data_IF_827297226420
#
_entry.id   IF_827297226420
#
_cell.length_a   1.000
_cell.length_b   1.000
_cell.length_c   1.000
_cell.angle_alpha   90.00
_cell.angle_beta   90.00
_cell.angle_gamma   90.00
#
_symmetry.space_group_name_H-M   'P 1'
#
loop_
_entity.id
_entity.type
_entity.pdbx_description
1 polymer ?
#
# COMPACT_ATOMS: atom_id res chain seq x y z
N UNK A 1 16.70 18.21 -10.95
CA UNK A 1 15.52 16.93 -10.15
C UNK A 1 15.76 17.82 -8.70
N UNK A 2 14.95 18.42 -8.24
CA UNK A 2 14.96 18.87 -6.69
C UNK A 2 14.10 17.13 -6.05
N UNK A 3 14.24 17.00 -4.79
CA UNK A 3 13.76 16.03 -4.33
C UNK A 3 12.36 16.53 -2.90
N UNK A 4 12.10 15.83 -2.82
CA UNK A 4 10.87 16.59 -1.81
C UNK A 4 10.09 15.32 -1.08
N UNK A 5 9.46 15.76 0.18
CA UNK A 5 8.11 14.44 0.68
C UNK A 5 7.35 15.65 0.33
N UNK A 6 6.21 14.42 0.56
CA UNK A 6 4.91 14.24 0.19
C UNK A 6 3.81 13.36 1.23
N UNK A 7 3.13 14.51 1.89
CA UNK A 7 2.50 13.92 2.87
C UNK A 7 0.85 13.78 1.44
N UNK A 8 0.72 12.13 2.10
CA UNK A 8 -1.07 11.81 1.50
C UNK A 8 -2.09 11.55 3.06
N UNK A 9 -2.99 11.78 2.66
CA UNK A 9 -3.47 10.87 3.93
C UNK A 9 -3.95 9.74 4.10
N UNK A 10 -3.90 9.03 5.29
CA UNK A 10 -3.36 7.63 5.77
C UNK A 10 -4.64 6.59 4.85
N UNK A 11 -5.71 7.26 4.63
CA UNK A 11 -6.64 6.38 4.33
C UNK A 11 -6.42 6.36 2.46
N UNK A 12 -5.91 7.57 1.86
CA UNK A 12 -5.48 7.47 0.65
C UNK A 12 -4.74 6.33 0.48
N UNK A 13 -3.54 5.63 1.39
CA UNK A 13 -2.60 5.15 1.22
C UNK A 13 -3.10 3.55 1.29
N UNK A 14 -4.31 3.45 2.36
CA UNK A 14 -5.33 2.48 2.78
C UNK A 14 -5.73 1.86 1.15
N UNK A 15 -6.01 2.82 0.16
CA UNK A 15 -7.19 3.11 -0.66
C UNK A 15 -5.82 1.89 -1.73
N UNK A 16 -4.48 2.40 -2.11
CA UNK A 16 -3.71 2.20 -2.69
C UNK A 16 -3.61 0.73 -2.76
N UNK A 17 -3.20 0.28 -1.16
CA UNK A 17 -3.56 -1.47 -0.72
C UNK A 17 -4.30 -1.89 -1.76
N UNK A 18 -4.93 -1.66 -1.69
CA UNK A 18 -6.62 -2.40 -2.63
C UNK A 18 -6.28 -2.21 -3.62
N UNK A 19 -6.20 -1.26 -4.40
CA UNK A 19 -5.88 -1.03 -5.84
C UNK A 19 -4.64 -0.37 -6.83
N UNK A 20 -4.33 -1.18 -7.70
CA UNK A 20 -3.42 -0.93 -8.86
C UNK A 20 -3.42 0.04 -9.19
N UNK A 21 -2.55 1.31 -8.94
CA UNK A 21 -2.64 2.74 -9.52
C UNK A 21 -1.13 3.06 -9.96
N UNK A 22 -0.53 3.38 -10.85
CA UNK A 22 0.65 3.57 -11.40
C UNK A 22 1.03 5.16 -11.23
N UNK A 23 -0.42 6.09 -10.37
CA UNK A 23 -0.43 7.15 -10.24
C UNK A 23 -0.92 7.67 -9.05
N UNK A 24 -0.98 8.66 -8.40
CA UNK A 24 -1.45 9.34 -7.05
C UNK A 24 -1.68 10.82 -7.28
N UNK A 25 -2.40 11.41 -7.02
CA UNK A 25 -3.27 12.99 -7.36
C UNK A 25 -3.33 13.27 -6.07
N UNK A 26 -2.39 14.56 -5.74
CA UNK A 26 -2.12 15.36 -4.31
C UNK A 26 -2.90 16.42 -4.56
N UNK A 27 -4.11 16.46 -4.44
CA UNK A 27 -5.07 17.74 -4.44
C UNK A 27 -4.70 19.10 -3.30
N UNK A 28 -4.39 20.17 -4.46
CA UNK A 28 -3.76 21.41 -4.12
C UNK A 28 -2.34 21.29 -3.37
N UNK A 29 -1.87 20.62 -4.25
CA UNK A 29 -0.32 20.12 -3.88
C UNK A 29 0.86 20.51 -4.64
N UNK A 30 0.80 20.94 -6.10
CA UNK A 30 1.60 21.12 -6.77
C UNK A 30 2.93 22.28 -6.06
N UNK A 31 2.62 22.74 -5.29
CA UNK A 31 3.82 23.42 -4.58
C UNK A 31 4.90 23.74 -4.98
N UNK A 32 6.65 23.82 -4.45
CA UNK A 32 7.04 24.12 -5.08
C UNK A 32 8.06 22.69 -6.58
N UNK A 33 7.00 21.84 -6.45
CA UNK A 33 7.21 20.30 -6.65
C UNK A 33 7.19 20.62 -8.39
N UNK A 34 8.68 20.38 -8.93
CA UNK A 34 8.50 20.98 -10.53
C UNK A 34 8.19 19.15 -11.36
N UNK A 35 7.97 19.74 -12.73
CA UNK A 35 8.12 18.09 -13.41
C UNK A 35 9.47 17.33 -13.12
N UNK A 36 9.10 16.09 -13.54
CA UNK A 36 10.75 15.35 -13.00
C UNK A 36 11.22 14.95 -11.96
N UNK A 37 10.76 16.25 -10.50
CA UNK A 37 11.30 16.13 -9.56
C UNK A 37 10.90 14.49 -8.64
N UNK A 38 11.54 14.10 -7.97
CA UNK A 38 11.81 12.77 -7.32
C UNK A 38 10.96 13.13 -5.54
N UNK A 39 10.30 12.82 -5.33
CA UNK A 39 9.00 12.43 -3.78
C UNK A 39 9.08 11.52 -3.12
N UNK A 40 9.61 11.32 -2.13
CA UNK A 40 9.24 10.45 -1.20
C UNK A 40 7.84 10.40 -0.83
N UNK A 41 6.48 9.79 -0.85
CA UNK A 41 5.08 10.10 0.00
C UNK A 41 5.50 9.34 1.44
N UNK A 42 4.44 10.01 1.72
CA UNK A 42 4.73 9.69 3.27
C UNK A 42 3.16 9.39 3.57
N UNK A 43 2.81 8.78 4.66
CA UNK A 43 1.57 8.02 5.07
C UNK A 43 1.72 7.71 6.69
N UNK A 44 0.63 8.03 7.19
CA UNK A 44 0.68 7.70 8.92
C UNK A 44 2.18 7.52 9.74
N UNK A 45 2.86 8.65 9.25
CA UNK A 45 4.33 8.62 10.14
C UNK A 45 4.95 7.98 9.14
N UNK A 46 5.21 7.02 8.42
CA UNK A 46 6.09 6.50 7.29
C UNK A 46 5.86 6.90 6.01
N UNK A 47 7.53 6.62 5.11
CA UNK A 47 7.31 6.74 4.21
C UNK A 47 7.30 5.49 3.62
N UNK A 48 6.05 5.62 2.26
CA UNK A 48 5.33 4.39 2.23
C UNK A 48 5.96 3.83 0.49
N UNK A 49 6.54 5.56 -0.19
CA UNK A 49 6.47 5.17 -1.95
C UNK A 49 7.89 6.31 -2.08
N UNK A 50 8.22 6.03 -3.11
CA UNK A 50 9.12 6.41 -4.02
C UNK A 50 8.11 6.84 -5.11
N UNK A 51 8.23 7.90 -5.80
CA UNK A 51 7.60 8.44 -6.91
C UNK A 51 8.31 9.87 -8.02
N UNK A 52 7.47 9.90 -8.81
CA UNK A 52 8.34 10.93 -10.05
C UNK A 52 7.34 11.96 -10.01
N UNK A 53 7.07 13.23 -10.27
CA UNK A 53 6.61 14.17 -10.16
C UNK A 53 5.88 14.12 -12.23
N UNK A 54 4.94 14.13 -12.31
CA UNK A 54 4.54 14.45 -13.60
C UNK A 54 3.79 15.57 -13.90
N UNK A 55 3.79 15.97 -15.29
CA UNK A 55 3.38 16.69 -15.57
C UNK A 55 1.26 17.02 -15.07
N UNK A 56 0.93 17.26 -14.17
CA UNK A 56 -0.24 17.53 -13.64
C UNK A 56 -1.38 19.36 -14.41
N UNK A 57 -2.40 18.64 -14.66
CA UNK A 57 -3.06 19.92 -15.10
C UNK A 57 -3.66 20.64 -13.62
N UNK A 58 -3.82 22.20 -14.01
CA UNK A 58 -4.29 22.93 -12.69
C UNK A 58 -3.16 23.02 -11.29
N UNK A 59 -3.71 22.86 -10.60
CA UNK A 59 -3.08 22.38 -9.23
C UNK A 59 -3.26 21.48 -8.42
N UNK A 60 -3.35 20.44 -8.81
CA UNK A 60 -3.14 18.95 -8.67
C UNK A 60 -1.56 18.56 -9.02
N UNK A 61 -0.63 17.81 -7.84
CA UNK A 61 0.52 17.37 -8.13
C UNK A 61 -0.24 15.95 -8.75
N UNK A 62 0.38 15.12 -9.26
CA UNK A 62 0.25 13.70 -10.19
C UNK A 62 1.95 13.46 -10.27
N UNK A 63 1.62 12.23 -9.02
CA UNK A 63 3.29 11.52 -8.84
C UNK A 63 3.09 10.00 -9.69
N UNK A 64 3.91 9.73 -10.35
CA UNK A 64 4.33 8.50 -10.74
C UNK A 64 5.14 7.27 -10.01
N UNK A 65 4.52 6.55 -9.82
CA UNK A 65 5.13 5.40 -8.60
C UNK A 65 6.21 4.82 -9.39
N UNK A 66 7.18 5.15 -8.81
CA UNK A 66 8.26 4.11 -8.62
C UNK A 66 8.38 2.96 -8.45
N UNK A 67 8.40 3.59 -7.19
CA UNK A 67 8.05 1.93 -6.22
C UNK A 67 7.25 2.14 -5.13
N UNK A 68 6.60 0.92 -4.40
CA UNK A 68 5.99 1.11 -2.75
C UNK A 68 6.51 0.10 -1.92
N UNK A 69 6.11 0.55 -0.72
CA UNK A 69 6.19 -0.19 0.13
C UNK A 69 5.71 -0.72 1.36
N UNK A 70 5.07 -1.63 0.87
CA UNK A 70 3.52 -2.00 1.52
C UNK A 70 4.16 -3.06 2.45
N UNK A 71 4.82 -3.61 2.56
CA UNK A 71 5.39 -4.47 3.10
C UNK A 71 6.34 -4.05 4.75
N UNK A 72 7.11 -3.19 3.67
CA UNK A 72 8.15 -2.72 4.76
C UNK A 72 8.34 -1.56 4.84
N UNK A 73 7.51 -0.46 5.23
CA UNK A 73 7.66 1.23 4.94
C UNK A 73 8.38 1.46 5.89
N UNK A 74 9.34 2.55 5.72
CA UNK A 74 10.40 3.35 6.55
C UNK A 74 9.89 4.12 7.06
N UNK A 75 10.39 4.30 8.45
CA UNK A 75 9.61 6.00 9.45
C UNK A 75 9.95 6.71 8.74
N UNK A 76 9.35 8.01 8.67
CA UNK A 76 9.35 9.29 7.93
C UNK A 76 9.97 10.23 9.46
N UNK A 77 10.71 10.12 10.66
CA UNK A 77 10.93 10.81 11.37
C UNK A 77 11.93 11.68 11.33
N UNK A 78 13.00 11.31 10.16
CA UNK A 78 13.96 12.65 9.72
C UNK A 78 13.44 13.62 8.78
N UNK A 79 12.08 13.23 8.01
CA UNK A 79 11.92 14.18 6.90
C UNK A 79 11.18 15.53 8.18
N UNK A 80 11.86 16.75 7.62
CA UNK A 80 11.43 17.60 8.56
C UNK A 80 10.37 18.81 7.80
N UNK A 81 8.92 18.38 7.70
CA UNK A 81 8.07 18.76 7.54
C UNK A 81 8.01 20.26 9.13
N UNK A 82 7.54 20.87 7.83
CA UNK A 82 7.02 22.34 9.10
C UNK A 82 5.57 22.08 9.31
N UNK A 83 5.34 22.97 10.73
CA UNK A 83 3.99 22.70 11.55
C UNK A 83 3.05 22.59 10.29
N UNK A 84 2.02 21.71 10.15
CA UNK A 84 0.94 22.18 9.11
C UNK A 84 1.48 21.82 7.82
N UNK A 85 2.65 21.82 7.02
CA UNK A 85 2.72 21.79 5.63
C UNK A 85 2.64 20.22 4.93
N UNK A 86 2.28 20.28 4.15
CA UNK A 86 1.92 18.66 3.34
C UNK A 86 3.07 18.42 2.53
N UNK A 87 3.79 19.36 2.08
CA UNK A 87 5.23 19.02 1.50
C UNK A 87 6.66 19.95 1.84
N UNK A 88 7.51 19.09 2.10
CA UNK A 88 8.46 19.26 2.66
C UNK A 88 10.44 19.22 1.47
N UNK A 89 11.18 20.41 1.67
CA UNK A 89 12.06 19.69 0.53
C UNK A 89 13.17 19.14 1.46
N UNK A 90 13.57 17.71 1.06
CA UNK A 90 14.66 16.64 1.22
C UNK A 90 15.77 17.00 1.17
N UNK A 91 16.84 16.80 2.20
CA UNK A 91 18.49 16.89 1.59
C UNK A 91 18.85 15.50 0.66
N UNK A 92 19.86 15.94 -0.41
CA UNK A 92 19.81 14.44 -1.20
C UNK A 92 20.44 13.43 -0.74
N UNK A 93 21.40 13.50 0.72
CA UNK A 93 22.26 12.31 1.04
C UNK A 93 20.68 12.12 1.76
N UNK A 94 19.50 12.03 2.65
CA UNK A 94 18.82 11.44 3.50
C UNK A 94 18.24 11.07 2.45
N UNK A 95 17.61 11.73 1.16
CA UNK A 95 16.68 10.81 0.27
C UNK A 95 17.32 9.53 -0.10
N UNK A 96 18.41 9.60 -0.62
CA UNK A 96 18.97 8.48 -1.21
C UNK A 96 19.35 7.39 -0.46
N UNK A 97 19.29 7.80 1.31
CA UNK A 97 19.25 6.56 2.06
C UNK A 97 18.10 6.45 2.12
N UNK A 98 16.61 6.98 2.42
CA UNK A 98 15.52 6.49 2.53
C UNK A 98 15.05 6.04 0.82
N UNK A 99 15.24 6.24 -0.12
CA UNK A 99 14.90 5.56 -1.26
C UNK A 99 15.60 4.59 -1.57
N UNK A 100 16.76 4.30 -1.02
CA UNK A 100 17.54 2.99 -1.04
C UNK A 100 16.54 2.13 -0.30
N UNK A 101 16.46 1.86 1.02
CA UNK A 101 15.59 1.94 2.16
C UNK A 101 14.25 1.50 1.35
N UNK A 102 13.23 1.83 0.91
CA UNK A 102 12.48 1.54 0.27
C UNK A 102 12.35 0.48 -0.71
N UNK A 103 13.54 0.26 -1.85
CA UNK A 103 14.28 -0.49 -2.83
C UNK A 103 14.48 -1.49 -2.08
N UNK A 104 14.91 -1.94 -0.57
CA UNK A 104 15.98 -3.33 0.12
C UNK A 104 14.81 -4.43 -0.12
N UNK A 105 13.29 -4.44 -0.11
CA UNK A 105 12.51 -5.32 0.32
C UNK A 105 12.02 -5.89 -1.68
N UNK A 106 12.19 -5.28 -2.72
CA UNK A 106 12.22 -5.02 -4.24
C UNK A 106 13.09 -5.19 -4.60
N UNK A 107 14.12 -4.67 -4.63
CA UNK A 107 15.22 -4.56 -5.21
C UNK A 107 16.19 -6.09 -5.47
N UNK A 108 16.05 -7.01 -6.46
CA UNK A 108 16.70 -7.92 -6.35
C UNK A 108 15.95 -9.53 -6.08
N UNK A 109 14.97 -9.31 -5.51
CA UNK A 109 13.51 -10.41 -5.65
C UNK A 109 13.49 -10.86 -7.20
N UNK A 110 13.90 -11.83 -8.13
CA UNK A 110 12.95 -12.74 -9.15
C UNK A 110 11.47 -12.33 -8.83
N UNK A 111 10.92 -12.25 -9.76
CA UNK A 111 9.47 -12.28 -9.51
C UNK A 111 8.82 -13.16 -9.51
N UNK A 112 8.46 -13.54 -8.67
CA UNK A 112 7.63 -14.63 -8.21
C UNK A 112 6.42 -15.01 -8.41
N UNK A 113 5.80 -16.08 -9.32
CA UNK A 113 4.41 -16.70 -9.32
C UNK A 113 4.00 -16.50 -8.01
N UNK A 114 2.43 -15.88 -7.67
CA UNK A 114 1.67 -15.70 -6.67
C UNK A 114 0.31 -16.39 -6.90
N UNK A 115 0.06 -16.98 -6.43
CA UNK A 115 -1.50 -17.69 -6.20
C UNK A 115 -2.16 -16.85 -4.76
N UNK A 116 -3.52 -16.37 -6.03
CA UNK A 116 -4.45 -15.49 -4.77
C UNK A 116 -5.58 -15.83 -5.45
N UNK A 117 -6.57 -16.40 -4.37
CA UNK A 117 -7.88 -16.83 -3.97
C UNK A 117 -8.48 -16.17 -2.73
N UNK A 118 -10.16 -16.10 -3.40
CA UNK A 118 -11.44 -15.29 -2.21
C UNK A 118 -11.66 -16.98 -1.58
N UNK A 119 -11.74 -17.25 -0.49
CA UNK A 119 -12.63 -18.50 -0.15
C UNK A 119 -13.77 -18.23 0.69
N UNK A 120 -14.87 -18.46 0.59
CA UNK A 120 -16.09 -17.77 1.53
C UNK A 120 -17.02 -19.67 1.48
N UNK A 121 -17.29 -19.66 2.84
CA UNK A 121 -18.03 -20.60 3.05
C UNK A 121 -19.40 -20.28 2.78
N UNK A 122 -19.98 -21.16 1.83
CA UNK A 122 -21.48 -20.72 1.22
C UNK A 122 -21.98 -21.85 1.26
N UNK A 123 -22.85 -21.85 2.38
CA UNK A 123 -24.44 -23.18 2.18
C UNK A 123 -25.25 -22.67 0.90
N UNK A 124 -25.24 -24.13 0.13
CA UNK A 124 -26.14 -24.04 -0.98
C UNK A 124 -27.01 -25.47 -1.28
N UNK A 125 -27.94 -25.53 -2.02
CA UNK A 125 -28.68 -26.77 -2.19
C UNK A 125 -28.03 -27.17 -3.25
N UNK A 126 -27.33 -26.31 -4.16
CA UNK A 126 -26.34 -27.00 -5.24
C UNK A 126 -25.10 -26.34 -5.66
N UNK A 127 -24.06 -26.88 -6.80
CA UNK A 127 -22.59 -26.45 -7.14
C UNK A 127 -23.15 -25.14 -7.39
N UNK A 128 -24.33 -24.78 -8.32
CA UNK A 128 -24.50 -23.95 -9.15
C UNK A 128 -25.34 -22.90 -8.66
N UNK A 129 -25.70 -22.89 -7.33
CA UNK A 129 -26.47 -21.76 -6.71
C UNK A 129 -25.60 -21.14 -5.44
N UNK A 130 -24.52 -22.52 -5.24
CA UNK A 130 -23.03 -22.29 -4.74
C UNK A 130 -22.47 -20.95 -5.02
N UNK A 131 -22.11 -21.30 -6.35
CA UNK A 131 -21.45 -19.91 -7.71
C UNK A 131 -22.26 -18.88 -7.58
N UNK A 132 -23.61 -19.22 -7.52
CA UNK A 132 -24.33 -17.89 -7.59
C UNK A 132 -24.50 -16.80 -6.37
N UNK A 133 -24.36 -17.49 -5.56
CA UNK A 133 -24.48 -17.20 -3.91
C UNK A 133 -23.19 -16.46 -3.67
N UNK A 134 -21.84 -17.13 -4.40
CA UNK A 134 -20.38 -16.35 -4.01
C UNK A 134 -20.55 -14.94 -5.11
N UNK A 135 -20.77 -15.38 -6.04
CA UNK A 135 -21.00 -13.79 -6.31
C UNK A 135 -21.43 -12.50 -5.83
N UNK A 136 -22.91 -13.07 -5.95
CA UNK A 136 -23.24 -11.76 -5.21
C UNK A 136 -22.62 -11.41 -3.74
N UNK A 137 -22.39 -12.38 -2.64
CA UNK A 137 -21.01 -11.89 -1.68
C UNK A 137 -20.03 -11.00 -2.02
N UNK A 138 -19.46 -11.78 -2.96
CA UNK A 138 -18.05 -11.07 -3.66
C UNK A 138 -18.97 -9.55 -4.29
N UNK A 139 -19.63 -9.19 -4.28
CA UNK A 139 -19.82 -7.72 -4.97
C UNK A 139 -20.85 -7.20 -3.58
N UNK A 140 -21.10 -8.00 -2.76
CA UNK A 140 -21.80 -6.97 -1.55
C UNK A 140 -20.96 -6.19 -0.85
N UNK A 141 -19.53 -7.28 -0.33
CA UNK A 141 -18.28 -7.16 0.68
C UNK A 141 -17.50 -6.32 -0.38
N UNK A 142 -17.56 -6.91 -1.22
CA UNK A 142 -15.90 -6.22 -2.60
C UNK A 142 -14.38 -6.20 -1.37
N UNK A 143 -12.73 -5.48 -1.99
CA UNK A 143 -12.57 -5.71 -1.45
C UNK A 143 -11.88 -5.72 -0.40
N UNK A 144 -12.79 -4.55 0.28
CA UNK A 144 -12.51 -3.60 2.02
C UNK A 144 -12.93 -5.16 2.60
N UNK A 145 -13.70 -5.67 2.55
CA UNK A 145 -14.36 -7.01 3.77
C UNK A 145 -13.88 -8.10 3.54
N UNK A 146 -13.57 -8.49 2.06
CA UNK A 146 -13.30 -9.90 1.69
C UNK A 146 -11.76 -9.96 1.73
N UNK A 147 -11.33 -11.39 2.54
CA UNK A 147 -10.12 -12.26 2.94
C UNK A 147 -9.46 -12.60 1.66
N UNK A 148 -8.15 -12.14 1.08
CA UNK A 148 -7.27 -12.67 0.27
C UNK A 148 -6.31 -14.02 0.62
N UNK A 149 -6.53 -14.89 0.40
CA UNK A 149 -5.42 -15.80 0.56
C UNK A 149 -4.04 -15.93 -0.48
N UNK A 150 -3.16 -15.80 -0.23
CA UNK A 150 -1.69 -15.80 -0.99
C UNK A 150 -0.89 -16.55 -0.32
N UNK A 151 -0.26 -17.18 -1.62
CA UNK A 151 0.88 -17.92 -1.14
C UNK A 151 1.57 -18.18 -2.44
N UNK A 152 3.09 -19.00 -2.30
CA UNK A 152 3.72 -18.97 -3.51
C UNK A 152 3.49 -20.16 -4.44
N UNK A 153 3.62 -20.07 -5.54
CA UNK A 153 3.99 -21.09 -6.21
C UNK A 153 4.68 -22.12 -6.25
N UNK A 154 4.32 -23.28 -6.20
CA UNK A 154 5.39 -24.42 -5.58
C UNK A 154 5.34 -24.61 -3.49
N UNK A 155 4.67 -23.97 -2.94
CA UNK A 155 4.38 -23.76 -1.63
C UNK A 155 3.03 -23.64 -1.38
N UNK A 156 2.35 -24.61 -1.48
CA UNK A 156 0.94 -24.08 -1.58
C UNK A 156 0.42 -24.57 0.13
N UNK A 157 1.20 -24.59 1.25
CA UNK A 157 0.68 -24.66 2.67
C UNK A 157 1.32 -23.60 3.30
N UNK A 158 2.00 -22.16 2.76
CA UNK A 158 2.22 -21.20 3.56
C UNK A 158 1.33 -20.07 2.75
N UNK A 159 0.26 -20.48 2.57
CA UNK A 159 -1.40 -19.60 2.89
C UNK A 159 -1.63 -18.63 3.91
N UNK A 160 -1.13 -17.53 3.30
CA UNK A 160 -1.55 -16.28 4.04
C UNK A 160 -2.60 -15.84 4.05
N UNK A 161 -3.84 -15.44 5.53
CA UNK A 161 -4.43 -13.96 5.05
C UNK A 161 -4.30 -13.00 4.99
N UNK A 162 -5.09 -12.26 3.79
CA UNK A 162 -5.05 -10.56 3.69
C UNK A 162 -6.71 -9.96 4.06
N UNK A 163 -6.37 -9.03 4.86
CA UNK A 163 -7.37 -8.17 4.25
C UNK A 163 -7.26 -6.37 4.08
N UNK A 164 -7.99 -6.28 3.64
CA UNK A 164 -7.34 -5.06 3.28
C UNK A 164 -5.82 -4.24 2.66
N UNK A 165 -5.16 -5.58 2.00
CA UNK A 165 -4.02 -5.76 1.45
C UNK A 165 -3.30 -5.74 2.49
N UNK A 166 -3.62 -5.88 3.67
CA UNK A 166 -2.48 -6.23 5.05
C UNK A 166 -2.77 -7.95 5.32
N UNK A 167 -1.52 -8.12 5.87
CA UNK A 167 -1.66 -9.42 6.54
C UNK A 167 -2.29 -10.07 7.57
N UNK A 168 -3.61 -10.59 7.89
CA UNK A 168 -4.76 -11.10 9.12
C UNK A 168 -4.58 -12.22 9.57
N UNK A 169 -4.36 -12.33 10.89
CA UNK A 169 -4.27 -13.33 11.36
C UNK A 169 -5.75 -13.97 11.58
N UNK A 170 -5.99 -14.90 10.93
CA UNK A 170 -7.24 -15.42 11.13
C UNK A 170 -7.68 -16.44 12.16
N UNK A 171 -6.69 -17.21 13.06
CA UNK A 171 -6.46 -17.69 13.88
C UNK A 171 -7.77 -17.36 15.10
N UNK A 172 -8.86 -17.94 15.39
CA UNK A 172 -9.16 -17.31 16.56
C UNK A 172 -9.08 -17.64 18.50
N UNK A 173 -8.09 -18.50 18.01
CA UNK A 173 -7.33 -18.76 18.92
C UNK A 173 -5.84 -18.03 19.48
N UNK A 174 -5.08 -17.38 18.54
CA UNK A 174 -4.43 -16.67 19.01
C UNK A 174 -4.36 -14.83 19.10
N UNK A 175 -5.79 -14.94 18.78
CA UNK A 175 -6.27 -13.44 18.80
C UNK A 175 -6.57 -12.72 20.61
N UNK A 176 -6.43 -14.00 21.39
CA UNK A 176 -6.81 -13.66 22.87
C UNK A 176 -5.18 -13.07 23.66
N UNK A 177 -4.26 -13.48 23.16
CA UNK A 177 -2.89 -13.85 23.76
C UNK A 177 -2.24 -11.63 23.49
N UNK A 178 -2.78 -10.67 23.07
CA UNK A 178 -2.43 -9.59 23.30
C UNK A 178 -3.30 -8.40 23.99
N UNK A 179 -4.13 -9.17 25.28
CA UNK A 179 -4.53 -8.76 26.21
C UNK A 179 -4.15 -8.48 28.14
N UNK A 180 -3.31 -9.54 28.02
CA UNK A 180 -2.65 -9.52 28.90
C UNK A 180 -1.47 -8.76 30.00
N UNK A 181 -0.67 -7.76 28.75
CA UNK A 181 0.22 -7.14 29.87
C UNK A 181 0.11 -5.29 28.99
N UNK A 182 -0.43 -5.05 29.64
CA UNK A 182 -0.31 -3.51 30.02
C UNK A 182 -0.63 -3.20 31.40
#
# INVERSE_FOLDING_TARGET
MAQWAVKIPAERWETERLFHHDTVTVSGGAGPVGPDDEVLLVAGGDVVALAQAVRGDGDDLVLAYVRRAFDAPVPAGELGFDDGAGVAPVDPELFRRVAAAIGEGTVGGDKKTWFVSVALPIEAATPAEAVRQFWSHVLELGPVELPTYVWPSGDELAMQAFVLGAEANQDPEEEDEEEEDA
#
